data_IF_358261426046
#
_entry.id   IF_358261426046
#
_cell.length_a   1.000
_cell.length_b   1.000
_cell.length_c   1.000
_cell.angle_alpha   90.00
_cell.angle_beta   90.00
_cell.angle_gamma   90.00
#
_symmetry.space_group_name_H-M   'P 1'
#
loop_
_entity.id
_entity.type
_entity.pdbx_description
1 polymer ?
#
# COMPACT_ATOMS: atom_id res chain seq x y z
N UNK A 1 -1.22 8.11 30.63
CA UNK A 1 -0.06 6.75 29.97
C UNK A 1 0.39 6.57 28.90
N UNK A 2 1.62 7.30 28.30
CA UNK A 2 1.98 6.94 27.47
C UNK A 2 2.55 5.68 26.64
N UNK A 3 1.69 4.95 26.08
CA UNK A 3 2.24 3.46 25.33
C UNK A 3 2.83 3.87 24.24
N UNK A 4 4.39 4.39 24.24
CA UNK A 4 5.31 4.33 23.77
C UNK A 4 6.27 2.67 23.32
N UNK A 5 6.34 2.95 21.93
CA UNK A 5 6.56 1.17 21.23
C UNK A 5 7.33 0.24 22.33
N UNK A 6 7.86 1.45 23.48
CA UNK A 6 9.09 0.30 24.28
C UNK A 6 7.72 -0.89 25.38
N UNK A 7 6.54 -0.23 25.62
CA UNK A 7 5.72 -1.40 26.18
C UNK A 7 5.41 -2.34 25.34
N UNK A 8 4.90 -2.11 23.68
CA UNK A 8 4.88 -3.27 23.14
C UNK A 8 5.77 -4.38 22.91
N UNK A 9 6.99 -3.87 23.31
CA UNK A 9 8.27 -5.46 22.35
C UNK A 9 8.58 -5.75 23.76
N UNK A 10 8.06 -6.69 24.32
CA UNK A 10 8.55 -7.55 25.67
C UNK A 10 9.13 -8.31 25.22
N UNK A 11 9.45 -9.12 24.01
CA UNK A 11 10.14 -10.06 22.90
C UNK A 11 10.47 -10.33 21.59
N UNK A 12 10.01 -9.03 20.89
CA UNK A 12 10.68 -9.19 19.77
C UNK A 12 9.69 -8.97 18.60
N UNK A 13 8.65 -9.39 19.11
CA UNK A 13 7.20 -9.39 18.49
C UNK A 13 6.24 -8.16 18.08
N UNK A 14 6.62 -7.48 16.95
CA UNK A 14 6.65 -6.05 16.82
C UNK A 14 5.20 -6.16 16.20
N UNK A 15 4.65 -7.63 15.07
CA UNK A 15 3.34 -7.67 14.41
C UNK A 15 2.29 -7.74 15.73
N UNK A 16 2.40 -8.18 16.74
CA UNK A 16 1.38 -7.96 18.01
C UNK A 16 1.52 -6.73 18.40
N UNK A 17 2.16 -5.80 18.95
CA UNK A 17 2.41 -4.41 19.03
C UNK A 17 1.91 -3.32 18.11
N UNK A 18 1.84 -3.76 16.39
CA UNK A 18 1.35 -3.05 15.14
C UNK A 18 0.16 -3.27 15.20
N UNK A 19 -0.75 -4.64 15.74
CA UNK A 19 -1.96 -4.85 15.71
C UNK A 19 -2.61 -4.48 16.52
N UNK A 20 -2.22 -3.92 18.21
CA UNK A 20 -2.80 -3.55 19.22
C UNK A 20 -2.82 -1.62 19.17
N UNK A 21 -1.72 -1.77 18.21
CA UNK A 21 -2.20 -0.12 17.72
C UNK A 21 -3.13 0.34 16.79
N UNK A 22 -2.77 -0.58 15.96
CA UNK A 22 -4.15 -0.35 15.03
C UNK A 22 -5.71 -0.74 15.53
N UNK A 23 -5.59 -1.44 16.16
CA UNK A 23 -7.36 -1.94 16.82
C UNK A 23 -7.56 -0.67 17.40
N UNK A 24 -6.47 -0.43 18.32
CA UNK A 24 -6.68 0.96 19.51
C UNK A 24 -7.05 1.94 18.43
N UNK A 25 -6.14 2.26 17.55
CA UNK A 25 -6.83 4.03 16.50
C UNK A 25 -8.26 3.56 16.14
N UNK A 26 -8.55 2.45 15.64
CA UNK A 26 -9.72 2.00 14.58
C UNK A 26 -11.03 1.67 15.48
N UNK A 27 -10.77 1.23 16.76
CA UNK A 27 -11.56 1.30 17.28
C UNK A 27 -12.39 2.06 18.07
N UNK A 28 -11.16 3.42 18.83
CA UNK A 28 -11.20 4.69 19.40
C UNK A 28 -10.71 4.52 20.44
N UNK A 29 -10.51 3.53 21.12
CA UNK A 29 -9.48 3.25 22.39
C UNK A 29 -8.87 4.22 22.97
N UNK A 30 -8.12 4.70 21.69
CA UNK A 30 -7.23 5.83 22.00
C UNK A 30 -7.83 7.22 21.71
N UNK A 31 -7.10 8.21 22.12
CA UNK A 31 -7.06 9.38 22.96
C UNK A 31 -7.13 10.54 20.76
N UNK A 32 -8.13 10.82 20.97
CA UNK A 32 -8.28 11.95 19.44
C UNK A 32 -6.90 12.44 18.73
N UNK A 33 -6.00 12.83 19.20
CA UNK A 33 -4.93 13.40 18.59
C UNK A 33 -3.88 12.26 18.81
N UNK A 34 -3.60 10.95 19.06
CA UNK A 34 -3.12 9.37 18.76
C UNK A 34 -3.53 8.99 17.31
N UNK A 35 -5.15 9.06 17.28
CA UNK A 35 -5.88 8.41 15.84
C UNK A 35 -5.18 9.05 15.03
N UNK A 36 -4.05 8.23 14.39
CA UNK A 36 -3.23 8.73 13.40
C UNK A 36 -3.39 7.90 12.00
N UNK A 37 -4.10 7.96 10.89
CA UNK A 37 -4.40 6.88 9.93
C UNK A 37 -3.26 6.85 8.58
N UNK A 38 -3.31 6.21 7.94
CA UNK A 38 -2.62 5.88 6.44
C UNK A 38 -3.71 5.34 5.91
N UNK A 39 -4.15 6.33 4.56
CA UNK A 39 -5.46 5.97 4.40
C UNK A 39 -4.78 5.26 2.80
N UNK A 40 -4.61 4.44 2.54
CA UNK A 40 -4.86 4.00 1.20
C UNK A 40 -5.59 4.30 0.18
N UNK A 41 -5.39 4.63 -1.61
CA UNK A 41 -6.09 4.77 -2.11
C UNK A 41 -6.52 4.66 -3.67
N UNK A 42 -6.85 4.12 -4.51
CA UNK A 42 -6.30 4.17 -5.85
C UNK A 42 -7.40 5.26 -6.67
N UNK A 43 -8.15 6.30 -6.09
CA UNK A 43 -8.71 7.18 -6.48
C UNK A 43 -8.22 8.45 -6.42
N UNK A 44 -8.56 9.52 -7.85
CA UNK A 44 -7.38 10.65 -8.19
C UNK A 44 -8.13 11.63 -6.66
N UNK A 45 -6.78 12.05 -6.20
CA UNK A 45 -6.88 12.94 -5.51
C UNK A 45 -7.29 13.95 -6.05
N UNK A 46 -8.48 14.84 -5.82
CA UNK A 46 -9.04 16.31 -6.15
C UNK A 46 -9.83 16.22 -7.46
N UNK A 47 -10.44 14.79 -8.30
CA UNK A 47 -10.92 14.88 -9.31
C UNK A 47 -12.26 14.30 -9.15
N UNK A 48 -13.31 15.43 -9.66
CA UNK A 48 -14.82 15.11 -9.56
C UNK A 48 -14.90 13.14 -10.24
N UNK A 49 -15.03 12.62 -9.30
CA UNK A 49 -15.91 11.17 -10.14
C UNK A 49 -16.92 11.47 -10.81
N UNK A 50 -16.75 11.46 -11.88
CA UNK A 50 -18.02 11.87 -13.03
C UNK A 50 -18.46 10.03 -13.21
N UNK A 51 -19.87 9.63 -12.77
CA UNK A 51 -20.37 8.64 -13.54
C UNK A 51 -19.74 7.70 -14.56
N UNK A 52 -18.91 8.60 -15.14
CA UNK A 52 -18.23 8.36 -16.64
C UNK A 52 -16.44 8.09 -16.83
N UNK A 53 -15.94 8.72 -15.10
CA UNK A 53 -14.18 8.32 -15.47
C UNK A 53 -14.26 7.32 -15.04
N UNK A 54 -14.14 6.29 -15.42
CA UNK A 54 -12.96 5.37 -14.47
C UNK A 54 -11.59 5.64 -14.51
N UNK A 55 -11.78 6.60 -13.46
CA UNK A 55 -10.64 6.79 -12.78
C UNK A 55 -9.95 5.27 -12.63
N UNK A 56 -9.10 4.25 -13.60
CA UNK A 56 -9.05 3.18 -13.65
C UNK A 56 -7.71 2.97 -12.30
N UNK A 57 -8.36 2.28 -11.36
CA UNK A 57 -6.94 1.73 -10.79
C UNK A 57 -5.89 1.25 -11.57
N UNK A 58 -4.77 1.02 -11.54
CA UNK A 58 -3.58 0.43 -11.89
C UNK A 58 -4.21 -1.59 -11.48
N UNK A 59 -3.32 -2.00 -12.05
CA UNK A 59 -3.69 -3.48 -12.43
C UNK A 59 -3.70 -4.06 -10.96
N UNK A 60 -4.18 -4.99 -10.36
CA UNK A 60 -4.28 -6.10 -9.65
C UNK A 60 -2.60 -5.94 -8.58
N UNK A 61 -1.63 -6.27 -9.30
CA UNK A 61 -0.49 -6.28 -9.27
C UNK A 61 0.06 -5.00 -8.50
N UNK A 62 0.29 -4.16 -9.46
CA UNK A 62 0.41 -2.73 -8.82
C UNK A 62 -0.49 -2.20 -7.62
N UNK A 63 -1.25 -2.41 -7.48
CA UNK A 63 -2.44 -2.13 -6.41
C UNK A 63 -1.85 -2.99 -5.24
N UNK A 64 -1.41 -4.09 -4.82
CA UNK A 64 -0.96 -5.11 -4.07
C UNK A 64 0.33 -4.19 -3.72
N UNK A 65 0.87 -3.96 -4.56
CA UNK A 65 2.43 -3.00 -4.57
C UNK A 65 1.98 -2.13 -3.30
N UNK A 66 1.62 -0.83 -3.78
CA UNK A 66 0.73 0.10 -3.61
C UNK A 66 0.41 0.11 -1.68
N UNK A 67 -0.33 -1.13 -1.75
CA UNK A 67 -0.97 -1.38 -0.04
C UNK A 67 0.00 -2.03 0.44
N UNK A 68 1.32 -2.73 -0.08
CA UNK A 68 2.27 -3.25 1.25
C UNK A 68 3.23 -1.89 0.99
N UNK A 69 3.13 -1.11 0.36
CA UNK A 69 4.20 0.59 0.49
C UNK A 69 3.63 1.40 1.66
N UNK A 70 2.24 1.31 1.47
CA UNK A 70 1.28 2.13 2.53
C UNK A 70 1.73 1.42 4.31
N UNK A 71 1.24 -0.11 3.98
CA UNK A 71 1.50 -0.88 5.21
C UNK A 71 3.10 -0.08 5.94
N UNK A 72 3.65 -0.59 4.89
CA UNK A 72 5.33 -0.19 5.46
C UNK A 72 5.29 1.28 6.11
N UNK A 73 4.98 2.36 5.56
CA UNK A 73 4.55 3.64 5.78
C UNK A 73 3.85 4.00 6.92
N UNK A 74 2.85 3.46 7.17
CA UNK A 74 1.84 3.25 7.93
C UNK A 74 2.64 2.45 9.76
N UNK A 75 3.17 1.81 9.52
CA UNK A 75 3.92 0.84 10.42
C UNK A 75 5.60 2.38 10.88
N UNK A 76 6.04 2.17 9.75
CA UNK A 76 7.28 3.39 10.18
C UNK A 76 6.65 4.51 11.03
N UNK A 77 5.57 5.22 10.96
CA UNK A 77 4.58 6.42 11.24
C UNK A 77 3.55 5.97 12.32
N UNK A 78 3.77 5.12 12.82
CA UNK A 78 2.88 4.68 13.98
C UNK A 78 1.37 4.75 13.61
N UNK A 79 0.69 4.53 12.33
CA UNK A 79 -0.42 4.93 11.89
C UNK A 79 -1.24 4.15 11.36
N UNK A 80 -2.64 3.72 11.72
CA UNK A 80 -3.18 2.45 10.82
C UNK A 80 -3.94 2.86 9.98
N UNK A 81 -3.30 1.73 9.27
CA UNK A 81 -3.22 1.34 7.76
C UNK A 81 -4.78 1.31 7.49
N UNK A 82 -5.76 1.98 6.63
CA UNK A 82 -6.80 1.69 5.78
C UNK A 82 -6.79 1.78 4.25
N UNK A 83 -7.62 1.21 4.08
CA UNK A 83 -7.85 0.66 2.49
C UNK A 83 -9.13 1.21 2.09
N UNK A 84 -9.07 2.47 1.96
CA UNK A 84 -10.18 2.68 0.81
C UNK A 84 -10.56 2.71 -0.72
N UNK A 85 -11.00 1.76 -1.23
CA UNK A 85 -11.64 1.31 -2.42
C UNK A 85 -12.42 2.58 -3.45
N UNK A 86 -12.11 2.52 -4.42
CA UNK A 86 -12.99 3.72 -5.16
C UNK A 86 -14.36 2.68 -5.48
N UNK A 87 -15.60 3.39 -5.55
CA UNK A 87 -16.87 2.96 -5.85
C UNK A 87 -17.15 1.49 -5.32
N UNK A 88 -18.01 0.59 -6.43
CA UNK A 88 -18.47 -0.47 -5.99
C UNK A 88 -17.51 -1.82 -5.98
N UNK A 89 -16.28 -1.21 -6.88
CA UNK A 89 -14.75 -2.21 -6.85
C UNK A 89 -14.36 -2.41 -5.49
N UNK A 90 -14.47 -1.77 -4.12
CA UNK A 90 -14.55 -2.32 -3.16
C UNK A 90 -14.81 -3.94 -2.98
N UNK A 91 -15.91 -4.76 -3.62
CA UNK A 91 -16.16 -5.83 -3.95
C UNK A 91 -15.03 -6.81 -4.24
N UNK A 92 -14.00 -6.18 -5.05
CA UNK A 92 -13.35 -7.42 -5.32
C UNK A 92 -12.09 -8.04 -4.23
N UNK A 93 -11.38 -6.68 -3.91
CA UNK A 93 -10.04 -7.24 -3.32
C UNK A 93 -10.63 -8.03 -1.95
N UNK A 94 -11.47 -7.03 -0.87
CA UNK A 94 -12.06 -7.72 -0.35
C UNK A 94 -12.35 -9.05 0.48
N UNK A 95 -13.38 -9.26 -1.22
CA UNK A 95 -13.65 -10.77 -1.10
C UNK A 95 -13.38 -11.97 -1.52
N UNK A 96 -11.77 -11.59 -1.88
CA UNK A 96 -10.58 -12.52 -1.94
C UNK A 96 -9.20 -12.63 -0.64
N UNK A 97 -9.15 -11.56 -0.16
CA UNK A 97 -8.23 -10.96 0.44
C UNK A 97 -8.87 -10.94 1.58
N UNK A 98 -7.88 -11.11 2.64
CA UNK A 98 -8.23 -11.00 3.99
C UNK A 98 -6.86 -10.47 5.15
N UNK A 99 -6.89 -9.83 6.46
CA UNK A 99 -5.77 -9.49 7.25
C UNK A 99 -6.27 -10.07 8.08
N UNK A 100 -5.11 -11.44 9.10
CA UNK A 100 -5.77 -12.13 10.21
C UNK A 100 -5.69 -11.07 11.74
N UNK A 101 -4.00 -9.95 11.14
CA UNK A 101 -3.90 -9.31 11.92
C UNK A 101 -4.37 -8.20 11.91
N UNK A 102 -4.97 -7.37 11.04
CA UNK A 102 -5.22 -5.86 10.60
C UNK A 102 -6.74 -5.70 9.88
N UNK A 103 -7.35 -4.82 11.10
CA UNK A 103 -8.71 -4.53 10.36
C UNK A 103 -8.56 -3.60 9.56
N UNK A 104 -8.30 -3.32 8.27
CA UNK A 104 -7.99 -2.85 7.33
C UNK A 104 -8.94 -2.15 6.38
N UNK A 105 -10.24 -2.42 6.56
CA UNK A 105 -11.68 -2.30 5.87
C UNK A 105 -12.69 -1.26 7.13
N UNK A 106 -11.77 -0.28 7.77
CA UNK A 106 -12.91 0.23 8.51
C UNK A 106 -13.78 1.02 7.70
N UNK A 107 -15.05 1.74 8.12
CA UNK A 107 -16.14 2.82 7.70
C UNK A 107 -15.13 3.93 7.56
N UNK A 108 -15.38 5.00 6.33
CA UNK A 108 -14.93 5.79 6.10
C UNK A 108 -15.32 7.08 7.05
N UNK A 109 -16.30 7.09 7.93
CA UNK A 109 -16.86 7.58 9.03
C UNK A 109 -16.01 7.72 10.49
N UNK A 110 -15.03 6.35 10.09
CA UNK A 110 -13.84 6.05 11.42
C UNK A 110 -13.03 7.77 10.87
N UNK A 111 -12.13 7.74 10.18
CA UNK A 111 -11.52 9.05 10.20
C UNK A 111 -11.96 10.07 8.85
N UNK A 112 -12.50 9.86 8.21
CA UNK A 112 -12.93 11.30 6.90
C UNK A 112 -13.77 12.76 8.09
N UNK A 113 -13.45 12.73 9.20
CA UNK A 113 -13.77 13.60 9.90
C UNK A 113 -12.48 14.55 10.33
N UNK A 114 -11.07 13.70 10.70
CA UNK A 114 -9.90 13.73 11.21
C UNK A 114 -9.23 15.03 10.17
N UNK A 115 -8.53 16.12 10.42
CA UNK A 115 -7.41 16.69 9.09
C UNK A 115 -6.90 15.87 8.57
N UNK A 116 -6.64 16.15 7.34
CA UNK A 116 -6.11 14.78 6.20
C UNK A 116 -5.27 15.60 5.36
N UNK A 117 -4.08 15.02 5.04
CA UNK A 117 -2.81 15.66 4.07
C UNK A 117 -2.93 14.40 2.48
N UNK A 118 -2.89 14.72 1.62
CA UNK A 118 -3.43 14.34 0.64
C UNK A 118 -1.61 13.77 -0.28
N UNK A 119 -1.45 12.65 -0.47
CA UNK A 119 0.15 12.31 -1.09
C UNK A 119 -0.33 11.29 -2.34
N UNK A 120 0.03 12.03 -3.85
CA UNK A 120 0.08 11.33 -4.71
C UNK A 120 1.14 11.31 -5.69
N UNK A 121 1.75 9.59 -5.60
CA UNK A 121 2.89 9.70 -6.48
C UNK A 121 2.39 9.25 -8.15
N UNK A 122 2.32 9.84 -8.59
CA UNK A 122 1.74 9.64 -10.03
C UNK A 122 3.11 9.78 -10.99
N UNK A 123 3.67 8.51 -10.64
CA UNK A 123 4.84 8.47 -12.24
C UNK A 123 4.26 7.36 -13.35
N UNK A 124 4.07 8.28 -14.22
CA UNK A 124 3.45 8.15 -15.49
C UNK A 124 4.10 6.87 -16.36
N UNK A 125 3.84 5.98 -16.21
CA UNK A 125 4.01 4.54 -16.99
C UNK A 125 3.91 4.98 -18.01
N UNK A 126 4.50 6.43 -18.98
CA UNK A 126 4.66 6.78 -20.30
C UNK A 126 5.77 5.99 -21.03
N UNK A 127 5.51 5.70 -22.44
CA UNK A 127 6.59 5.08 -23.02
C UNK A 127 6.55 5.76 -23.74
N UNK A 128 7.93 6.51 -23.97
CA UNK A 128 8.92 7.70 -24.78
C UNK A 128 9.94 7.45 -23.99
N UNK A 129 10.67 7.20 -24.14
CA UNK A 129 12.32 8.09 -24.64
C UNK A 129 12.77 7.98 -23.39
N UNK A 130 14.10 7.64 -22.96
CA UNK A 130 15.66 7.20 -22.25
C UNK A 130 15.31 8.72 -21.51
N UNK A 131 15.77 9.19 -20.20
CA UNK A 131 15.37 10.02 -19.30
C UNK A 131 14.26 11.00 -19.43
N UNK A 132 13.73 9.99 -18.51
CA UNK A 132 12.19 10.58 -18.01
C UNK A 132 11.81 10.33 -16.37
N UNK A 133 12.49 11.21 -15.48
CA UNK A 133 11.96 12.10 -14.31
C UNK A 133 11.53 10.64 -13.20
N UNK A 134 12.89 10.25 -12.34
CA UNK A 134 12.94 9.17 -11.02
C UNK A 134 12.46 10.15 -10.12
N UNK A 135 11.47 10.98 -9.97
CA UNK A 135 11.65 12.23 -8.86
C UNK A 135 9.98 11.60 -8.44
N UNK A 136 9.24 11.36 -6.93
CA UNK A 136 10.11 11.85 -6.01
C UNK A 136 8.95 11.40 -4.60
N UNK A 137 9.59 10.44 -4.11
CA UNK A 137 9.49 10.16 -2.28
C UNK A 137 10.63 10.50 -2.08
N UNK A 138 11.87 10.87 -2.56
CA UNK A 138 13.02 11.59 -2.47
C UNK A 138 13.41 13.08 -1.78
N UNK A 139 12.76 13.12 -2.37
CA UNK A 139 12.13 15.28 -1.90
C UNK A 139 10.64 15.63 -1.23
N UNK A 140 9.58 14.94 -0.98
CA UNK A 140 8.57 15.05 -0.42
C UNK A 140 9.45 15.34 0.73
N UNK A 141 8.90 16.23 1.44
CA UNK A 141 9.22 17.53 2.93
C UNK A 141 8.13 16.74 3.66
N UNK A 142 8.57 15.55 4.25
CA UNK A 142 8.05 14.83 5.27
C UNK A 142 8.14 15.04 6.95
N UNK A 143 8.75 16.43 6.62
CA UNK A 143 8.84 17.28 8.07
C UNK A 143 7.43 17.54 8.34
N UNK A 144 6.46 17.92 7.82
CA UNK A 144 5.21 18.64 8.24
C UNK A 144 3.83 17.43 8.52
N UNK A 145 4.51 16.05 7.82
CA UNK A 145 3.22 14.56 7.74
C UNK A 145 3.13 14.08 9.08
N UNK A 146 4.26 14.40 10.01
CA UNK A 146 3.87 13.94 11.42
C UNK A 146 2.78 14.29 12.33
N UNK A 147 2.10 15.62 11.88
CA UNK A 147 1.45 16.32 12.61
C UNK A 147 -0.41 15.85 11.95
N UNK A 148 -0.68 15.12 10.54
CA UNK A 148 -1.55 15.04 10.27
C UNK A 148 -2.39 14.20 10.77
N UNK A 149 -3.43 13.93 11.15
CA UNK A 149 -4.59 12.78 11.40
C UNK A 149 -4.53 11.71 10.25
N UNK A 150 -4.68 12.50 9.47
CA UNK A 150 -4.89 11.32 8.11
C UNK A 150 -3.85 11.68 7.49
N UNK A 151 -3.50 10.72 6.59
CA UNK A 151 -2.30 10.75 5.38
C UNK A 151 -2.81 10.00 4.36
N UNK A 152 -3.52 10.41 3.46
CA UNK A 152 -4.02 9.88 1.83
C UNK A 152 -2.93 9.18 0.78
N UNK A 153 -3.03 7.81 0.47
CA UNK A 153 -1.80 7.83 0.01
C UNK A 153 -2.24 7.18 -1.20
N UNK A 154 -1.79 7.74 -2.50
CA UNK A 154 -1.73 7.15 -4.10
C UNK A 154 -1.28 6.41 -4.44
N UNK A 155 -0.40 5.11 -3.88
CA UNK A 155 0.68 4.69 -4.70
C UNK A 155 0.04 3.21 -5.20
N UNK A 156 0.80 3.61 -6.60
CA UNK A 156 0.60 2.74 -7.59
C UNK A 156 1.39 1.94 -8.27
N UNK A 157 2.69 1.74 -7.33
CA UNK A 157 3.86 0.90 -7.60
C UNK A 157 4.74 0.91 -6.01
N UNK A 158 5.52 -0.39 -6.16
CA UNK A 158 6.41 -0.46 -5.06
C UNK A 158 7.13 -0.11 -4.58
N UNK A 159 7.42 0.64 -3.04
CA UNK A 159 8.47 1.70 -3.22
C UNK A 159 8.84 1.78 -1.87
N UNK A 160 9.02 0.61 -2.09
CA UNK A 160 9.91 -0.12 -0.18
C UNK A 160 11.32 0.60 -0.06
N UNK A 161 12.44 0.58 -1.45
CA UNK A 161 13.75 1.07 -0.91
C UNK A 161 13.49 2.28 -0.76
N UNK A 162 12.64 3.44 -0.92
CA UNK A 162 12.55 4.71 -0.55
C UNK A 162 11.98 4.89 0.68
N UNK A 163 11.53 3.94 0.75
CA UNK A 163 10.99 4.63 2.79
C UNK A 163 11.97 3.66 3.53
N UNK A 164 12.64 2.89 2.86
CA UNK A 164 13.57 2.35 3.85
C UNK A 164 14.92 2.93 3.86
N UNK A 165 15.31 3.55 2.88
CA UNK A 165 16.44 4.64 2.80
C UNK A 165 15.78 6.02 3.17
N UNK A 166 14.82 6.56 3.82
CA UNK A 166 14.59 7.41 4.09
C UNK A 166 14.89 8.03 5.65
N UNK A 167 15.58 8.45 5.55
CA UNK A 167 16.59 9.32 7.08
C UNK A 167 15.27 9.30 8.27
N UNK A 168 14.17 10.25 7.62
CA UNK A 168 13.26 10.44 8.63
C UNK A 168 12.34 9.50 9.13
N UNK A 169 12.84 8.50 7.89
CA UNK A 169 11.22 7.47 9.02
C UNK A 169 12.03 6.21 9.34
N UNK A 170 13.68 6.46 8.64
CA UNK A 170 14.84 4.74 9.05
C UNK A 170 15.09 5.26 10.44
N UNK A 171 15.48 6.16 11.08
CA UNK A 171 15.28 6.52 12.34
C UNK A 171 14.42 5.77 13.36
N UNK A 172 12.97 5.90 12.76
CA UNK A 172 11.52 4.91 13.43
C UNK A 172 11.41 3.72 12.68
N UNK A 173 12.92 3.13 12.29
CA UNK A 173 12.80 1.70 12.20
C UNK A 173 13.05 0.92 13.76
N UNK A 174 11.87 0.85 14.09
CA UNK A 174 11.66 0.10 14.98
C UNK A 174 12.28 -1.22 15.24
N UNK A 175 12.99 -1.29 16.62
CA UNK A 175 13.57 -2.64 17.35
C UNK A 175 12.39 -3.80 16.58
N UNK A 176 13.18 -4.68 16.21
CA UNK A 176 12.18 -6.20 15.25
C UNK A 176 12.01 -6.36 14.42
N UNK A 177 11.46 -5.18 13.45
CA UNK A 177 10.92 -5.25 11.73
C UNK A 177 12.10 -6.01 10.87
N UNK A 178 13.41 -5.62 11.43
CA UNK A 178 13.93 -6.22 10.27
C UNK A 178 13.94 -6.19 8.98
N UNK A 179 13.69 -5.54 8.21
CA UNK A 179 13.36 -5.14 6.97
C UNK A 179 14.73 -4.47 6.07
N UNK A 180 15.70 -5.01 5.50
CA UNK A 180 16.35 -4.86 4.72
C UNK A 180 16.37 -4.52 3.22
N UNK A 181 15.85 -5.02 2.42
CA UNK A 181 15.20 -5.16 0.83
C UNK A 181 13.91 -4.50 0.82
N UNK A 182 13.59 -4.40 -0.52
CA UNK A 182 12.13 -4.92 -0.74
C UNK A 182 11.25 -6.22 -1.11
N UNK A 183 12.52 -7.13 -1.51
CA UNK A 183 12.33 -8.59 -1.49
C UNK A 183 11.71 -8.97 -0.10
N UNK A 184 12.07 -8.49 0.97
CA UNK A 184 12.09 -8.77 2.63
C UNK A 184 10.20 -8.04 2.85
N UNK A 185 10.06 -6.84 2.16
CA UNK A 185 8.99 -5.58 2.34
C UNK A 185 8.27 -6.75 1.84
N UNK A 186 8.00 -6.89 0.67
CA UNK A 186 7.16 -7.61 -0.36
C UNK A 186 6.93 -8.86 0.36
N UNK A 187 7.98 -9.77 0.81
CA UNK A 187 7.27 -11.41 1.16
C UNK A 187 7.34 -11.07 2.35
N UNK A 188 7.49 -10.15 3.51
CA UNK A 188 6.75 -10.37 4.90
C UNK A 188 5.53 -9.79 5.33
N UNK A 189 5.77 -8.77 4.49
CA UNK A 189 4.40 -7.80 4.74
C UNK A 189 3.45 -8.10 3.64
N UNK A 190 3.75 -8.53 3.09
CA UNK A 190 2.50 -9.04 1.74
C UNK A 190 1.80 -10.32 2.43
N UNK A 191 2.60 -11.09 2.93
CA UNK A 191 1.89 -12.26 3.67
C UNK A 191 1.55 -12.15 4.53
N UNK A 192 2.15 -11.04 5.40
CA UNK A 192 0.73 -10.33 6.66
C UNK A 192 -0.50 -9.83 6.45
N UNK A 193 -0.66 -8.98 4.92
CA UNK A 193 -1.59 -8.66 4.60
C UNK A 193 -2.60 -9.36 4.13
N UNK A 194 -2.26 -10.02 2.77
CA UNK A 194 -3.13 -10.94 2.44
C UNK A 194 -3.03 -12.41 2.32
N UNK A 195 -3.76 -13.03 3.22
CA UNK A 195 -4.23 -14.38 3.03
C UNK A 195 -5.82 -14.39 2.14
N UNK A 196 -6.21 -15.21 1.39
CA UNK A 196 -6.68 -16.21 0.77
C UNK A 196 -8.27 -16.52 1.46
N UNK A 197 -9.31 -15.80 1.17
CA UNK A 197 -10.30 -16.55 1.90
C UNK A 197 -10.92 -17.59 1.06
N UNK A 198 -10.92 -18.85 1.99
CA UNK A 198 -11.45 -19.78 1.84
C UNK A 198 -11.98 -20.64 0.40
N UNK A 199 -13.03 -19.44 -0.07
CA UNK A 199 -13.21 -20.05 -1.51
C UNK A 199 -12.11 -19.97 -2.77
N UNK A 200 -11.08 -19.24 -2.30
CA UNK A 200 -9.96 -19.04 -3.23
C UNK A 200 -8.88 -20.01 -3.18
N UNK A 201 -8.52 -20.61 -1.57
CA UNK A 201 -7.78 -21.81 -1.54
C UNK A 201 -8.35 -22.61 -2.07
N UNK A 202 -9.81 -23.16 -2.16
CA UNK A 202 -10.57 -24.11 -2.36
C UNK A 202 -10.23 -24.57 -4.36
N UNK A 203 -10.03 -23.32 -4.75
CA UNK A 203 -10.12 -22.98 -6.07
C UNK A 203 -8.81 -23.43 -6.52
N UNK A 204 -7.48 -22.90 -6.01
CA UNK A 204 -6.42 -23.20 -5.91
C UNK A 204 -6.10 -24.47 -5.43
N UNK A 205 -6.11 -24.97 -4.53
CA UNK A 205 -6.10 -26.34 -4.08
C UNK A 205 -6.81 -27.36 -5.13
N UNK A 206 -7.74 -27.08 -5.68
CA UNK A 206 -8.65 -28.22 -6.44
C UNK A 206 -7.85 -28.27 -7.42
N UNK A 207 -7.28 -26.88 -8.10
CA UNK A 207 -6.32 -27.16 -9.54
C UNK A 207 -4.90 -26.88 -9.20
N UNK A 208 -4.45 -27.48 -8.00
CA UNK A 208 -3.37 -27.93 -7.72
C UNK A 208 -3.24 -29.81 -8.47
N UNK A 209 -2.39 -30.07 -8.71
CA UNK A 209 -2.01 -30.89 -8.99
C UNK A 209 -1.27 -31.90 -8.65
N UNK A 210 -1.22 -32.98 -7.66
CA UNK A 210 -0.34 -33.80 -7.06
C UNK A 210 1.19 -34.40 -7.68
N UNK A 211 2.08 -33.63 -7.65
CA UNK A 211 3.64 -34.06 -8.07
C UNK A 211 4.35 -33.58 -7.34
N UNK A 212 5.41 -34.81 -6.58
CA UNK A 212 6.46 -34.43 -6.53
C UNK A 212 7.44 -32.91 -6.55
N UNK A 213 7.21 -32.41 -7.59
CA UNK A 213 7.39 -31.01 -8.31
C UNK A 213 7.00 -30.42 -8.52
N UNK A 214 6.74 -29.06 -7.94
CA UNK A 214 5.95 -27.76 -8.93
C UNK A 214 6.93 -26.80 -9.35
N UNK A 215 6.34 -26.58 -11.19
CA UNK A 215 7.41 -25.57 -11.66
C UNK A 215 6.68 -24.10 -11.83
N UNK A 216 6.34 -23.71 -11.43
CA UNK A 216 5.81 -21.76 -11.57
C UNK A 216 6.17 -21.44 -12.31
N UNK A 217 5.30 -21.20 -13.82
CA UNK A 217 5.45 -20.19 -14.83
C UNK A 217 5.15 -19.39 -15.45
N UNK A 218 5.26 -17.90 -14.95
CA UNK A 218 3.91 -16.45 -15.44
C UNK A 218 4.80 -16.34 -16.50
N UNK A 219 3.74 -15.73 -17.53
CA UNK A 219 4.06 -15.35 -19.33
C UNK A 219 2.86 -14.13 -18.89
N UNK A 220 4.02 -13.08 -19.31
CA UNK A 220 3.58 -11.91 -19.23
C UNK A 220 4.05 -11.17 -21.07
N UNK A 221 3.23 -11.13 -21.87
CA UNK A 221 3.75 -11.22 -23.22
C UNK A 221 2.71 -9.63 -23.21
N UNK A 222 3.96 -8.15 -23.17
CA UNK A 222 3.86 -6.82 -23.53
C UNK A 222 3.78 -6.29 -24.81
N UNK A 223 2.62 -6.44 -25.33
CA UNK A 223 2.57 -6.00 -26.76
C UNK A 223 2.98 -4.26 -26.87
N UNK A 224 3.93 -3.90 -27.61
CA UNK A 224 3.92 -2.26 -27.75
C UNK A 224 3.51 -2.24 -29.39
N UNK A 225 2.30 -2.08 -29.68
CA UNK A 225 1.77 -1.49 -30.95
C UNK A 225 2.61 -0.58 -31.19
N UNK A 226 3.82 -0.15 -32.24
CA UNK A 226 4.51 1.04 -32.97
C UNK A 226 3.39 1.31 -33.64
N UNK A 227 2.69 2.73 -32.88
CA UNK A 227 1.92 3.26 -33.77
C UNK A 227 3.07 4.00 -35.04
N UNK A 228 3.07 3.69 -36.25
CA UNK A 228 3.62 4.10 -37.49
C UNK A 228 3.75 5.66 -37.16
N UNK A 229 4.89 6.52 -36.84
CA UNK A 229 4.99 7.90 -37.39
C UNK A 229 5.39 7.47 -39.13
N UNK A 230 4.25 8.44 -39.89
CA UNK A 230 4.81 8.47 -41.46
C UNK A 230 5.99 8.68 -41.24
N UNK A 231 6.92 8.67 -42.19
CA UNK A 231 8.00 9.68 -42.47
C UNK A 231 7.74 10.33 -43.65
N UNK A 232 7.41 11.84 -43.27
CA UNK A 232 7.17 12.79 -44.55
C UNK A 232 8.37 12.73 -44.98
N UNK A 233 8.50 12.63 -46.29
CA UNK A 233 9.29 13.12 -47.00
C UNK A 233 9.36 14.35 -47.07
N UNK A 234 10.46 15.35 -47.02
CA UNK A 234 9.80 16.37 -48.07
C UNK A 234 10.67 16.64 -49.05
N UNK A 235 10.04 16.93 -49.94
CA UNK A 235 10.94 17.11 -51.28
C UNK A 235 10.97 18.65 -51.25
#
# INVERSE_FOLDING_TARGET
MRIEWQDLDVNGDWLSGYSKIHEGIISGTFPAHRRRFAVWTCSELNVPVSPESTARCAGLANRLLGIISAFLYAILTERALIIEWPGDEASHLANFLYSPYLRWNATRSTWSHLDAISLDTRVGSGRSGWLGVRRELRTFHWLNDHKASVVKLTLLEGYFDDLLQNPNLAAACLYGLNLKTSDEVLGRLGRILFHAHNSLDDDIMARSVGSTFRLGVQIRIGMVRQTGRAWNQRS
#
